data_IF_875078220201
#
_entry.id   IF_875078220201
#
_cell.length_a   1.000
_cell.length_b   1.000
_cell.length_c   1.000
_cell.angle_alpha   90.00
_cell.angle_beta   90.00
_cell.angle_gamma   90.00
#
_symmetry.space_group_name_H-M   'P 1'
#
loop_
_entity.id
_entity.type
_entity.pdbx_description
1 polymer ?
#
# COMPACT_ATOMS: atom_id res chain seq x y z
N UNK A 1 28.13 -10.39 5.86
CA UNK A 1 27.48 -10.61 6.94
C UNK A 1 25.70 -9.68 6.83
N UNK A 2 25.61 -9.58 5.19
CA UNK A 2 24.27 -8.87 4.56
C UNK A 2 23.04 -10.63 4.62
N UNK A 3 23.89 -11.52 4.60
CA UNK A 3 22.73 -12.32 3.56
C UNK A 3 21.65 -13.00 5.10
N UNK A 4 22.73 -13.22 6.22
CA UNK A 4 22.36 -13.42 7.90
C UNK A 4 20.96 -12.88 7.88
N UNK A 5 21.41 -11.41 7.93
CA UNK A 5 20.28 -10.55 8.17
C UNK A 5 19.13 -10.45 7.17
N UNK A 6 18.79 -11.15 5.93
CA UNK A 6 17.84 -10.90 5.53
C UNK A 6 17.02 -11.96 5.37
N UNK A 7 17.38 -13.14 6.09
CA UNK A 7 16.97 -14.11 6.71
C UNK A 7 16.08 -14.03 7.58
N UNK A 8 16.85 -13.83 9.01
CA UNK A 8 16.22 -13.26 9.98
C UNK A 8 15.00 -12.03 9.84
N UNK A 9 15.30 -10.90 9.24
CA UNK A 9 14.14 -9.65 8.82
C UNK A 9 12.78 -10.50 8.29
N UNK A 10 13.39 -11.72 6.89
CA UNK A 10 12.02 -12.19 6.58
C UNK A 10 11.43 -13.20 7.34
N UNK A 11 12.05 -13.72 8.57
CA UNK A 11 11.19 -14.37 9.62
C UNK A 11 10.42 -13.47 10.31
N UNK A 12 11.14 -12.44 10.61
CA UNK A 12 10.42 -11.53 11.75
C UNK A 12 9.03 -10.80 10.75
N UNK A 13 9.32 -10.38 9.70
CA UNK A 13 8.50 -9.65 8.75
C UNK A 13 6.78 -11.10 8.82
N UNK A 14 7.63 -12.45 8.89
CA UNK A 14 6.60 -13.30 8.72
C UNK A 14 5.46 -13.82 9.77
N UNK A 15 6.28 -13.66 10.96
CA UNK A 15 5.69 -13.43 12.38
C UNK A 15 5.13 -12.07 12.65
N UNK A 16 5.40 -11.22 12.69
CA UNK A 16 4.67 -10.03 12.47
C UNK A 16 3.62 -9.98 11.35
N UNK A 17 3.29 -11.09 9.97
CA UNK A 17 2.15 -10.48 9.39
C UNK A 17 1.46 -11.84 10.47
N UNK A 18 1.92 -12.95 10.60
CA UNK A 18 0.90 -13.80 10.92
C UNK A 18 0.25 -13.42 12.37
N UNK A 19 0.98 -12.42 13.34
CA UNK A 19 0.14 -11.95 14.59
C UNK A 19 -0.88 -10.85 13.93
N UNK A 20 -0.65 -10.26 13.09
CA UNK A 20 -1.48 -9.48 12.48
C UNK A 20 -2.81 -9.93 11.86
N UNK A 21 -2.44 -10.70 10.84
CA UNK A 21 -3.60 -11.52 11.01
C UNK A 21 -4.48 -12.33 11.61
N UNK A 22 -4.07 -13.16 12.77
CA UNK A 22 -4.30 -14.13 13.37
C UNK A 22 -5.90 -13.24 13.87
N UNK A 23 -7.19 -13.55 13.69
CA UNK A 23 -8.25 -13.24 14.55
C UNK A 23 -8.24 -12.49 15.49
N UNK A 24 -7.60 -13.25 16.60
CA UNK A 24 -7.34 -13.67 18.09
C UNK A 24 -6.42 -12.76 18.63
N UNK A 25 -5.56 -12.47 18.33
CA UNK A 25 -3.92 -12.11 18.64
C UNK A 25 -3.77 -10.90 18.95
N UNK A 26 -4.06 -9.71 17.57
CA UNK A 26 -4.10 -8.53 17.83
C UNK A 26 -4.93 -7.77 18.78
N UNK A 27 -5.72 -8.17 19.10
CA UNK A 27 -6.46 -7.65 20.38
C UNK A 27 -5.93 -7.25 21.67
N UNK A 28 -4.92 -8.50 21.91
CA UNK A 28 -3.85 -8.00 22.90
C UNK A 28 -2.54 -6.66 22.83
N UNK A 29 -2.89 -5.29 23.78
CA UNK A 29 -2.43 -4.39 23.72
C UNK A 29 -0.41 -5.06 23.57
N UNK A 30 -0.30 -6.40 24.41
CA UNK A 30 1.32 -6.58 24.89
C UNK A 30 1.54 -7.03 22.95
N UNK A 31 0.42 -7.69 22.34
CA UNK A 31 1.07 -8.30 20.82
C UNK A 31 0.85 -6.81 20.00
N UNK A 32 -0.30 -6.04 20.11
CA UNK A 32 -0.11 -5.03 18.81
C UNK A 32 0.84 -4.05 18.93
N UNK A 33 2.10 -3.82 20.61
CA UNK A 33 2.76 -2.97 20.46
C UNK A 33 4.01 -4.00 19.87
N UNK A 34 4.13 -5.47 19.90
CA UNK A 34 5.51 -6.07 19.49
C UNK A 34 5.12 -6.06 18.04
N UNK A 35 3.91 -6.60 17.39
CA UNK A 35 3.84 -6.15 15.88
C UNK A 35 4.44 -4.81 15.46
N UNK A 36 3.87 -3.82 15.87
CA UNK A 36 4.01 -2.62 15.79
C UNK A 36 5.77 -2.50 15.89
N UNK A 37 7.08 -3.48 16.84
CA UNK A 37 8.13 -3.25 17.02
C UNK A 37 8.80 -3.93 15.87
N UNK A 38 8.50 -5.06 16.15
CA UNK A 38 8.55 -6.19 14.39
C UNK A 38 8.89 -5.31 13.06
N UNK A 39 7.49 -4.69 12.78
CA UNK A 39 7.39 -3.72 11.71
C UNK A 39 8.23 -3.29 11.34
N UNK A 40 8.69 -2.14 12.74
CA UNK A 40 9.87 -0.68 12.37
C UNK A 40 10.90 -1.46 12.34
N UNK A 41 11.42 -2.63 12.98
CA UNK A 41 12.63 -3.30 12.97
C UNK A 41 12.72 -3.47 11.35
N UNK A 42 11.98 -4.31 11.12
CA UNK A 42 11.88 -5.16 9.15
C UNK A 42 11.87 -3.93 8.34
N UNK A 43 11.41 -2.62 8.63
CA UNK A 43 11.09 -1.53 7.78
C UNK A 43 12.69 -0.45 8.09
N UNK A 44 13.25 -0.61 9.15
CA UNK A 44 13.97 0.00 9.47
C UNK A 44 15.47 -0.84 8.49
N UNK A 45 15.52 -2.51 8.53
CA UNK A 45 16.40 -3.15 7.60
C UNK A 45 15.82 -3.17 5.97
N UNK A 46 14.91 -2.51 5.66
CA UNK A 46 14.97 -2.10 4.28
C UNK A 46 13.81 -2.88 3.82
N UNK A 47 12.83 -3.81 4.56
CA UNK A 47 11.98 -4.68 3.88
C UNK A 47 10.77 -3.91 3.42
N UNK A 48 10.95 -3.96 1.83
CA UNK A 48 9.78 -3.17 1.30
C UNK A 48 8.43 -3.42 1.63
N UNK A 49 8.21 -4.66 1.90
CA UNK A 49 6.51 -4.65 2.20
C UNK A 49 6.34 -4.15 3.85
N UNK A 50 7.43 -4.65 4.33
CA UNK A 50 7.21 -4.00 6.23
C UNK A 50 7.14 -1.93 5.83
N UNK A 51 8.02 -1.80 4.99
CA UNK A 51 8.22 -0.02 4.86
C UNK A 51 6.73 0.04 4.38
N UNK A 52 5.70 -0.38 3.40
CA UNK A 52 4.94 -0.52 3.02
C UNK A 52 3.63 -0.69 4.36
N UNK A 53 3.90 -1.61 5.43
CA UNK A 53 2.73 -2.02 6.18
C UNK A 53 3.18 -1.03 7.16
N UNK A 54 4.21 -1.02 7.68
CA UNK A 54 4.49 0.14 8.70
C UNK A 54 3.81 1.54 8.33
N UNK A 55 4.46 2.14 7.33
CA UNK A 55 4.47 3.31 6.76
C UNK A 55 3.29 3.61 6.50
N UNK A 56 2.35 2.55 6.77
CA UNK A 56 0.32 2.86 6.58
C UNK A 56 -0.10 3.04 7.80
N UNK A 57 0.58 2.04 8.59
CA UNK A 57 0.09 2.24 10.16
C UNK A 57 0.27 3.29 10.86
N UNK A 58 1.51 3.77 10.34
CA UNK A 58 1.80 5.04 11.18
C UNK A 58 1.07 6.43 10.81
N UNK A 59 0.97 6.39 9.16
CA UNK A 59 0.19 7.42 8.38
C UNK A 59 -1.56 7.60 8.55
N UNK A 60 -1.93 6.93 8.96
CA UNK A 60 -3.06 6.32 9.49
C UNK A 60 -3.26 6.71 10.69
N UNK A 61 -2.62 5.88 11.62
CA UNK A 61 -3.15 5.37 13.35
C UNK A 61 -2.43 6.16 14.02
N UNK A 62 -1.28 7.07 13.32
CA UNK A 62 -0.66 8.45 14.54
C UNK A 62 -1.45 9.34 14.72
N UNK A 63 -1.70 9.69 16.20
CA UNK A 63 -2.22 10.90 16.16
C UNK A 63 -1.33 12.59 16.29
N UNK A 64 0.09 11.88 16.07
CA UNK A 64 1.05 12.88 16.38
C UNK A 64 1.57 13.34 14.20
N UNK A 65 1.31 14.73 14.13
CA UNK A 65 1.56 15.21 12.73
C UNK A 65 3.46 14.81 12.11
N UNK A 66 4.65 14.28 13.04
CA UNK A 66 5.25 13.96 13.04
C UNK A 66 5.33 12.90 12.51
N UNK A 67 4.82 11.87 13.54
CA UNK A 67 4.25 10.59 12.77
C UNK A 67 3.90 9.78 12.37
N UNK A 68 2.76 10.78 11.21
CA UNK A 68 1.95 10.56 10.30
C UNK A 68 3.17 11.18 8.94
N UNK A 69 4.17 12.40 8.83
CA UNK A 69 5.24 12.34 8.23
C UNK A 69 6.11 11.43 8.10
N UNK A 70 6.48 10.61 9.21
CA UNK A 70 7.21 9.35 9.11
C UNK A 70 6.27 8.48 8.49
N UNK A 71 5.51 8.32 8.64
CA UNK A 71 4.43 7.12 7.87
C UNK A 71 4.31 7.33 6.47
N UNK A 72 3.93 8.64 5.81
CA UNK A 72 4.30 9.12 4.55
C UNK A 72 5.53 8.63 3.80
N UNK A 73 6.83 9.31 4.55
CA UNK A 73 8.08 8.73 4.31
C UNK A 73 8.23 7.17 3.82
N UNK A 74 7.73 6.45 4.78
CA UNK A 74 8.46 5.26 4.71
C UNK A 74 7.10 4.57 3.47
N UNK A 75 5.85 4.78 3.23
CA UNK A 75 5.06 4.61 1.95
C UNK A 75 5.55 4.80 1.09
N UNK A 76 6.15 6.42 0.63
CA UNK A 76 6.89 6.60 -0.45
C UNK A 76 8.07 5.89 -0.87
N UNK A 77 8.81 5.69 0.19
CA UNK A 77 10.14 5.17 -0.14
C UNK A 77 9.84 3.46 -0.44
N UNK A 78 8.79 2.64 -0.36
CA UNK A 78 8.29 0.98 -0.71
C UNK A 78 7.90 1.30 -1.89
N UNK A 79 6.78 3.08 -2.31
CA UNK A 79 6.51 3.26 -3.48
C UNK A 79 7.11 3.18 -4.77
N UNK A 80 8.56 3.39 -4.35
CA UNK A 80 9.41 3.78 -5.39
C UNK A 80 10.50 2.83 -5.75
N UNK A 81 10.54 1.42 -4.54
CA UNK A 81 11.14 0.15 -4.95
C UNK A 81 10.25 -0.84 -5.15
N UNK A 82 8.97 -0.05 -5.44
CA UNK A 82 7.88 -0.84 -6.46
C UNK A 82 6.43 -2.02 -6.05
N UNK A 83 6.43 -1.26 -4.48
CA UNK A 83 5.57 -1.89 -3.82
C UNK A 83 3.97 -1.45 -4.31
N UNK A 84 3.19 -2.46 -4.73
CA UNK A 84 1.63 -1.99 -5.39
C UNK A 84 1.09 -1.59 -4.40
N UNK A 85 1.12 -2.13 -3.12
CA UNK A 85 -0.01 -1.89 -2.30
C UNK A 85 0.72 0.06 -1.82
N UNK A 86 1.98 0.09 -1.34
CA UNK A 86 2.68 1.70 -1.06
C UNK A 86 2.28 2.32 -2.18
N UNK A 87 2.26 2.09 -3.77
CA UNK A 87 1.94 3.45 -4.63
C UNK A 87 0.47 3.05 -4.21
N UNK A 88 -0.50 2.80 -4.49
CA UNK A 88 -1.66 2.94 -3.81
C UNK A 88 -1.99 4.07 -3.09
N UNK A 89 -1.15 3.80 -1.65
CA UNK A 89 -1.61 4.87 -0.50
C UNK A 89 -0.21 5.68 -1.09
N UNK A 90 0.84 6.09 -1.50
CA UNK A 90 1.27 7.13 -1.99
C UNK A 90 0.41 8.40 -2.78
N UNK A 91 -0.75 7.35 -4.06
CA UNK A 91 -1.82 7.63 -4.61
C UNK A 91 -2.37 8.46 -3.86
N UNK A 92 -3.33 8.31 -2.28
CA UNK A 92 -3.98 8.80 -1.40
C UNK A 92 -3.18 9.64 -0.43
N UNK A 93 -2.11 9.89 0.15
CA UNK A 93 -1.19 10.66 0.06
C UNK A 93 -1.00 11.78 -0.69
N UNK A 94 -1.14 11.87 -2.29
CA UNK A 94 -0.80 13.00 -2.96
C UNK A 94 -2.00 13.62 -3.17
N UNK A 95 -3.24 12.98 -3.32
CA UNK A 95 -4.91 13.14 -3.20
C UNK A 95 -5.11 13.95 -2.21
N UNK A 96 -5.06 13.55 -0.49
CA UNK A 96 -4.91 14.30 0.83
C UNK A 96 -4.36 15.07 0.93
N UNK A 97 -2.69 15.53 0.59
CA UNK A 97 -2.02 15.60 1.04
C UNK A 97 -1.74 15.73 2.69
N UNK A 98 -0.29 16.14 3.08
CA UNK A 98 -0.39 16.16 4.29
C UNK A 98 0.99 17.22 4.80
N UNK A 99 1.34 16.89 6.01
CA UNK A 99 2.10 18.03 6.40
C UNK A 99 3.50 17.81 5.35
N UNK A 100 4.01 16.91 5.00
CA UNK A 100 5.44 17.13 4.11
C UNK A 100 5.26 17.02 2.49
N UNK A 101 3.83 16.17 1.92
CA UNK A 101 3.45 15.89 0.97
C UNK A 101 2.55 16.63 0.64
N UNK A 102 2.04 18.08 -0.18
CA UNK A 102 0.93 18.88 -0.34
C UNK A 102 0.17 17.94 -0.83
N UNK A 103 -1.42 18.17 -1.14
CA UNK A 103 -2.16 17.80 -2.02
C UNK A 103 -1.53 18.40 -3.36
N UNK A 104 -1.51 16.95 -4.16
CA UNK A 104 -1.25 17.00 -5.50
C UNK A 104 -1.56 16.10 -6.68
N UNK A 105 -2.61 16.58 -7.03
CA UNK A 105 -4.01 15.70 -8.18
C UNK A 105 -2.95 15.09 -9.18
N UNK A 106 -2.01 16.01 -9.85
CA UNK A 106 -1.20 15.32 -10.96
C UNK A 106 -0.49 14.16 -10.39
N UNK A 107 0.22 13.77 -9.01
CA UNK A 107 1.06 13.28 -8.61
C UNK A 107 0.38 12.18 -8.50
N UNK A 108 -1.03 12.25 -7.42
CA UNK A 108 -1.75 11.02 -7.13
C UNK A 108 -2.49 9.96 -8.28
N UNK A 109 -2.66 10.98 -9.59
CA UNK A 109 -2.84 9.93 -10.79
C UNK A 109 -2.20 9.23 -11.13
N UNK A 110 -0.77 9.78 -10.86
CA UNK A 110 0.51 8.92 -11.38
C UNK A 110 0.65 7.86 -10.60
N UNK A 111 0.94 7.94 -9.51
CA UNK A 111 1.22 6.64 -8.36
C UNK A 111 -0.62 6.10 -8.39
N UNK A 112 -1.44 6.24 -8.79
CA UNK A 112 -2.74 5.56 -9.01
C UNK A 112 -2.50 4.75 -9.83
N UNK A 113 -2.04 5.10 -11.11
CA UNK A 113 -1.80 4.57 -12.49
C UNK A 113 -0.64 3.29 -12.55
N UNK A 114 0.37 3.87 -12.20
CA UNK A 114 1.29 2.51 -11.60
C UNK A 114 0.83 1.44 -10.45
N UNK A 115 -0.13 1.60 -9.23
CA UNK A 115 -0.33 0.94 -9.02
C UNK A 115 -1.70 -0.09 -9.22
N UNK A 116 -2.26 0.75 -10.08
CA UNK A 116 -3.37 -0.19 -11.21
C UNK A 116 -3.08 -1.40 -11.97
N UNK A 117 -2.18 -0.63 -13.28
CA UNK A 117 -1.18 -1.57 -14.25
C UNK A 117 -0.21 -2.41 -13.62
N UNK A 118 0.26 -2.21 -12.11
CA UNK A 118 0.73 -3.25 -11.15
C UNK A 118 0.15 -4.43 -10.62
N UNK A 119 -1.54 -4.77 -11.01
CA UNK A 119 -2.98 -5.42 -10.51
C UNK A 119 -3.33 -4.98 -9.11
N UNK A 120 -3.00 -3.59 -8.60
CA UNK A 120 -4.26 -2.95 -7.68
C UNK A 120 -5.14 -2.27 -7.75
N UNK A 121 -6.26 -3.32 -7.36
CA UNK A 121 -7.87 -3.13 -7.77
C UNK A 121 -8.72 -2.08 -7.62
N UNK A 122 -8.11 -1.33 -6.61
CA UNK A 122 -8.51 -0.25 -5.70
C UNK A 122 -7.99 1.04 -6.27
N UNK A 123 -6.33 1.02 -6.51
CA UNK A 123 -6.09 2.12 -7.17
C UNK A 123 -6.73 1.93 -8.69
N UNK A 124 -7.18 1.06 -10.00
CA UNK A 124 -7.51 0.92 -10.87
C UNK A 124 -9.40 1.66 -10.85
N UNK A 125 -10.05 1.18 -9.49
CA UNK A 125 -11.66 1.50 -9.36
C UNK A 125 -11.36 2.97 -9.13
N UNK A 126 -10.05 3.63 -7.85
CA UNK A 126 -9.94 4.95 -7.93
C UNK A 126 -10.06 5.91 -9.36
N UNK A 127 -8.96 5.18 -9.92
CA UNK A 127 -8.97 6.08 -11.32
C UNK A 127 -10.03 6.02 -12.41
N UNK A 128 -10.82 5.04 -12.50
CA UNK A 128 -12.36 4.85 -12.92
C UNK A 128 -13.25 5.80 -12.30
N UNK A 129 -13.20 6.03 -11.26
CA UNK A 129 -14.51 7.39 -10.34
C UNK A 129 -13.61 8.53 -11.16
N UNK A 130 -12.23 8.45 -11.02
CA UNK A 130 -11.67 9.78 -10.94
C UNK A 130 -12.23 10.34 -12.93
N UNK A 131 -12.21 9.62 -13.78
CA UNK A 131 -12.60 9.91 -14.75
C UNK A 131 -13.96 9.98 -15.22
N UNK A 132 -14.84 8.95 -14.94
CA UNK A 132 -16.37 8.84 -14.27
C UNK A 132 -16.93 10.54 -13.91
N UNK A 133 -16.36 10.86 -12.77
CA UNK A 133 -16.66 12.53 -12.28
C UNK A 133 -15.80 13.45 -12.52
N UNK A 134 -14.74 13.78 -13.64
CA UNK A 134 -13.71 14.34 -13.37
C UNK A 134 -13.16 15.12 -12.27
N UNK A 135 -12.28 14.24 -11.68
CA UNK A 135 -11.96 14.22 -10.55
C UNK A 135 -10.52 13.77 -10.23
N UNK A 136 -9.20 15.11 -9.43
CA UNK A 136 -7.71 14.66 -9.57
C UNK A 136 -7.72 15.10 -10.89
N UNK A 137 -8.31 16.58 -11.20
CA UNK A 137 -7.86 17.24 -12.44
C UNK A 137 -8.08 16.47 -13.55
N UNK A 138 -8.53 15.38 -14.10
CA UNK A 138 -9.02 14.72 -14.96
C UNK A 138 -9.97 15.40 -15.92
N UNK A 139 -10.09 15.31 -16.69
CA UNK A 139 -11.41 15.56 -17.76
C UNK A 139 -12.36 13.72 -17.54
N UNK A 140 -13.62 14.35 -17.62
CA UNK A 140 -14.65 13.32 -17.31
C UNK A 140 -14.24 12.68 -19.12
N UNK A 141 -14.24 11.10 -18.64
CA UNK A 141 -13.93 10.59 -20.01
C UNK A 141 -14.03 8.70 -19.66
N UNK A 142 -15.65 8.81 -20.16
CA UNK A 142 -16.29 7.40 -20.31
C UNK A 142 -15.20 6.24 -20.68
N UNK A 143 -14.82 6.42 -21.84
CA UNK A 143 -13.50 5.05 -22.29
C UNK A 143 -12.96 4.95 -21.82
N UNK A 144 -11.64 5.76 -20.72
CA UNK A 144 -11.00 5.52 -19.87
C UNK A 144 -11.43 4.94 -18.37
N UNK A 145 -12.33 5.71 -17.89
CA UNK A 145 -13.30 4.95 -16.74
C UNK A 145 -13.56 3.45 -17.23
N UNK A 146 -13.88 3.67 -18.16
CA UNK A 146 -14.68 1.88 -18.57
C UNK A 146 -13.04 0.84 -18.49
N UNK A 147 -12.22 1.71 -18.84
CA UNK A 147 -10.81 0.77 -19.19
C UNK A 147 -10.04 0.52 -18.05
N UNK A 148 -9.90 1.13 -16.92
CA UNK A 148 -9.43 1.23 -15.22
C UNK A 148 -10.56 0.57 -14.82
N UNK A 149 -11.61 0.38 -15.22
CA UNK A 149 -12.72 -0.79 -14.34
C UNK A 149 -12.44 -1.53 -14.59
N UNK A 150 -12.17 -1.95 -15.84
CA UNK A 150 -11.74 -3.70 -16.67
C UNK A 150 -10.87 -4.01 -16.20
N UNK A 151 -9.60 -3.45 -15.89
CA UNK A 151 -8.49 -3.79 -15.21
C UNK A 151 -8.79 -3.73 -13.40
N UNK A 152 -9.59 -3.43 -12.65
CA UNK A 152 -9.75 -3.63 -11.87
C UNK A 152 -10.72 -4.71 -11.25
N UNK A 153 -11.45 -5.21 -12.04
CA UNK A 153 -12.38 -6.47 -12.20
C UNK A 153 -11.13 -7.68 -12.68
N UNK A 154 -10.38 -7.44 -13.23
CA UNK A 154 -9.55 -8.56 -14.21
C UNK A 154 -8.89 -8.76 -12.61
N UNK A 155 -8.02 -7.99 -11.74
CA UNK A 155 -7.35 -8.17 -10.69
C UNK A 155 -8.16 -8.63 -9.76
N UNK A 156 -9.22 -8.29 -9.81
CA UNK A 156 -10.42 -8.86 -8.55
C UNK A 156 -10.47 -10.34 -8.81
N UNK A 157 -10.54 -10.94 -10.13
CA UNK A 157 -11.15 -11.84 -10.86
C UNK A 157 -9.57 -12.87 -10.29
N UNK A 158 -8.46 -12.22 -11.07
CA UNK A 158 -7.44 -13.08 -10.75
C UNK A 158 -6.39 -13.30 -9.06
N UNK A 159 -7.31 -12.85 -8.19
CA UNK A 159 -7.18 -12.28 -7.08
C UNK A 159 -8.15 -13.42 -6.38
N UNK A 160 -8.92 -14.06 -6.85
CA UNK A 160 -10.39 -14.45 -6.24
C UNK A 160 -10.31 -16.24 -6.79
N UNK A 161 -9.91 -16.52 -8.01
CA UNK A 161 -9.54 -17.61 -8.84
C UNK A 161 -8.99 -18.67 -7.92
N UNK A 162 -9.54 -19.54 -7.66
CA UNK A 162 -8.91 -20.41 -7.03
C UNK A 162 -7.54 -21.31 -7.46
N UNK A 163 -6.74 -21.75 -6.58
CA UNK A 163 -5.40 -21.87 -6.99
C UNK A 163 -5.29 -23.40 -7.76
N UNK A 164 -6.51 -23.85 -8.79
CA UNK A 164 -6.79 -25.18 -9.27
C UNK A 164 -6.50 -24.89 -10.81
N UNK A 165 -5.59 -23.92 -11.33
CA UNK A 165 -6.14 -24.01 -12.50
C UNK A 165 -4.14 -24.14 -13.21
N UNK A 166 -3.14 -24.32 -12.40
CA UNK A 166 -1.46 -24.18 -12.45
C UNK A 166 -1.74 -25.87 -12.60
N UNK A 167 -2.20 -26.82 -12.79
CA UNK A 167 -1.90 -28.02 -13.31
C UNK A 167 -1.77 -28.36 -14.81
N UNK A 168 -1.39 -28.11 -15.64
CA UNK A 168 -1.02 -28.73 -16.82
C UNK A 168 0.55 -28.94 -17.40
#
# INVERSE_FOLDING_TARGET
MHQASSLVTRLEYRLAEQLFHNRWLPRSRRTQRLTMHLYQRCAEAGHISALSVYGHMLFHRAIRPQDKAKGARYVMEAARQGDVSAQYQAGRIFEHGCAQYPRRDDKAVTWYARAGEAGHPLAAERLADAYRSGMLGLAVDPLRAAHWQALSDQCIAEETAPAASLCH
#
